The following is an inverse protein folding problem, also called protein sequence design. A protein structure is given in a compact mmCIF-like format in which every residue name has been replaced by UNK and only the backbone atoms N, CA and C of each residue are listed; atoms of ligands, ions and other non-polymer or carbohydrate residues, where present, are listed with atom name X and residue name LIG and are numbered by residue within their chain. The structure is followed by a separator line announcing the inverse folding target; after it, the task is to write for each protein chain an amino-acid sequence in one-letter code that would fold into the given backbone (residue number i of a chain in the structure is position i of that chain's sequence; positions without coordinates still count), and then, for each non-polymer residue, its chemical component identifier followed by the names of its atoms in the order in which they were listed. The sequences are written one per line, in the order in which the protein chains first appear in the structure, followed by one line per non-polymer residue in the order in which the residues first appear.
data_IF_520687281276
#
_entry.id   IF_520687281276
#
_cell.length_a   1.000
_cell.length_b   1.000
_cell.length_c   1.000
_cell.angle_alpha   90.00
_cell.angle_beta   90.00
_cell.angle_gamma   90.00
#
_symmetry.space_group_name_H-M   'P 1'
#
loop_
_entity.id
_entity.type
_entity.pdbx_description
1 polymer ?
#
# COMPACT_ATOMS: atom_id res chain seq x y z
N UNK A 1 -23.68 -7.81 14.81
CA UNK A 1 -23.35 -6.56 15.30
C UNK A 1 -22.95 -5.24 15.23
N UNK A 2 -23.27 -4.26 15.81
CA UNK A 2 -23.46 -3.29 15.22
C UNK A 2 -21.79 -2.57 15.16
N UNK A 3 -21.06 -2.27 14.26
CA UNK A 3 -19.74 -1.73 14.17
C UNK A 3 -19.63 -0.08 14.10
N UNK A 4 -19.33 0.34 15.40
CA UNK A 4 -19.33 1.59 15.82
C UNK A 4 -17.59 1.78 15.44
N UNK A 5 -16.90 1.31 14.73
CA UNK A 5 -15.66 1.75 14.58
C UNK A 5 -15.67 2.71 13.43
N UNK A 6 -15.23 3.35 13.71
CA UNK A 6 -14.99 5.07 12.57
C UNK A 6 -14.38 4.71 11.12
N UNK A 7 -13.87 3.34 10.88
CA UNK A 7 -13.10 2.73 10.01
C UNK A 7 -14.24 2.15 9.42
N UNK A 8 -14.42 1.85 8.04
CA UNK A 8 -15.46 0.98 6.83
C UNK A 8 -14.12 -0.12 6.93
N UNK A 9 -14.74 -1.32 6.64
CA UNK A 9 -13.86 -2.75 6.49
C UNK A 9 -14.74 -2.49 5.25
N UNK A 10 -13.27 -2.26 4.18
CA UNK A 10 -13.41 -2.67 2.54
C UNK A 10 -13.73 -4.22 2.09
N UNK A 11 -14.43 -4.74 1.07
CA UNK A 11 -14.69 -6.26 0.52
C UNK A 11 -12.73 -6.53 0.54
N UNK A 12 -12.99 -8.33 0.69
CA UNK A 12 -12.17 -8.83 0.81
C UNK A 12 -10.35 -8.75 0.02
N UNK A 13 -11.22 -8.12 -1.53
CA UNK A 13 -9.98 -7.56 -2.51
C UNK A 13 -9.91 -5.87 -2.52
N UNK A 14 -9.22 -5.27 -2.89
CA UNK A 14 -9.37 -3.88 -3.33
C UNK A 14 -8.91 -3.90 -4.95
N UNK A 15 -10.01 -3.40 -5.59
CA UNK A 15 -9.96 -3.51 -6.50
C UNK A 15 -9.65 -1.67 -7.31
N UNK A 16 -10.03 -0.97 -6.28
CA UNK A 16 -9.75 0.46 -7.14
C UNK A 16 -10.18 0.99 -5.82
N UNK A 17 -9.75 2.20 -5.87
CA UNK A 17 -9.01 3.91 -4.81
C UNK A 17 -10.35 4.41 -5.16
N UNK A 18 -10.95 5.22 -4.17
CA UNK A 18 -11.17 6.03 -4.37
C UNK A 18 -10.12 7.61 -4.46
N UNK A 19 -10.97 8.72 -4.66
CA UNK A 19 -9.60 9.76 -5.12
C UNK A 19 -8.78 10.41 -3.70
N UNK A 20 -9.63 10.17 -2.29
CA UNK A 20 -8.92 10.76 -1.18
C UNK A 20 -8.36 9.45 -0.32
N UNK A 21 -8.44 8.01 -1.09
CA UNK A 21 -7.79 6.54 -0.27
C UNK A 21 -6.07 6.53 -0.63
N UNK A 22 -5.70 6.09 -0.12
CA UNK A 22 -4.08 6.15 -0.21
C UNK A 22 -4.29 4.17 -0.15
N UNK A 23 -3.28 3.51 -0.81
CA UNK A 23 -2.78 2.60 -0.26
C UNK A 23 -1.41 1.61 0.71
N UNK A 24 -1.48 1.80 1.58
CA UNK A 24 -0.68 1.64 2.62
C UNK A 24 -0.20 -0.06 2.18
N UNK A 25 1.66 -0.38 2.03
CA UNK A 25 1.81 -1.60 1.69
C UNK A 25 2.87 -1.57 2.30
N UNK A 26 3.32 -2.52 2.69
CA UNK A 26 5.29 -2.83 3.10
C UNK A 26 6.05 -3.12 1.94
N UNK A 27 7.10 -2.34 2.16
CA UNK A 27 8.40 -2.11 0.80
C UNK A 27 9.71 -3.24 1.86
N UNK A 28 10.24 -3.53 0.55
CA UNK A 28 12.14 -3.71 1.27
C UNK A 28 12.59 -2.34 0.89
N UNK A 29 13.72 -2.95 1.93
CA UNK A 29 15.02 -1.40 1.64
C UNK A 29 15.43 -1.09 0.42
N UNK A 30 14.90 -1.67 -0.36
CA UNK A 30 15.48 -1.72 -2.10
C UNK A 30 14.40 -0.92 -2.84
N UNK A 31 13.47 -1.12 -2.30
CA UNK A 31 12.17 -0.60 -3.42
C UNK A 31 11.65 -1.62 -4.02
N UNK A 32 12.47 -3.37 -3.97
CA UNK A 32 11.69 -4.15 -4.78
C UNK A 32 9.93 -4.22 -4.96
N UNK A 33 9.36 -3.98 -5.38
CA UNK A 33 7.71 -3.94 -5.50
C UNK A 33 7.58 -5.01 -6.85
N UNK A 34 7.93 -6.07 -6.54
CA UNK A 34 8.13 -7.36 -7.19
C UNK A 34 6.82 -8.48 -6.85
N UNK A 35 6.33 -8.83 -5.72
CA UNK A 35 5.65 -9.35 -5.06
C UNK A 35 4.33 -8.91 -4.08
N UNK A 36 3.40 -9.70 -3.69
CA UNK A 36 2.44 -9.55 -3.04
C UNK A 36 1.49 -8.04 -3.09
N UNK A 37 1.23 -7.50 -1.99
CA UNK A 37 0.58 -5.93 -1.87
C UNK A 37 2.19 -4.85 -2.70
N UNK A 38 3.16 -5.18 -2.72
CA UNK A 38 4.17 -4.10 -3.67
C UNK A 38 3.84 -4.01 -4.79
N UNK A 39 3.60 -5.15 -5.04
CA UNK A 39 3.13 -5.76 -7.29
C UNK A 39 2.10 -5.00 -7.30
N UNK A 40 1.23 -4.79 -6.38
CA UNK A 40 0.03 -4.51 -6.56
C UNK A 40 0.10 -2.82 -6.43
N UNK A 41 0.45 -2.87 -5.77
CA UNK A 41 0.57 -0.89 -5.76
C UNK A 41 1.57 0.07 -6.89
N UNK A 42 2.26 -1.38 -6.76
CA UNK A 42 2.64 -0.67 -8.55
C UNK A 42 2.27 -0.53 -9.67
N UNK A 43 1.36 -1.90 -10.01
CA UNK A 43 0.65 -2.03 -10.84
C UNK A 43 -0.11 -0.92 -10.67
N UNK A 44 -1.38 -0.72 -9.76
CA UNK A 44 -2.60 -0.61 -9.70
C UNK A 44 -2.61 1.23 -9.19
N UNK A 45 -1.27 1.51 -8.41
CA UNK A 45 -1.29 2.48 -7.12
C UNK A 45 -0.61 3.60 -7.89
N UNK A 46 0.50 2.64 -8.76
CA UNK A 46 1.52 3.97 -9.34
C UNK A 46 2.54 4.04 -8.25
N UNK A 47 3.14 3.66 -7.53
CA UNK A 47 4.41 3.20 -6.66
C UNK A 47 5.36 3.13 -7.51
N UNK A 48 6.55 3.86 -6.87
CA UNK A 48 7.70 3.71 -8.05
C UNK A 48 8.72 2.30 -7.58
N UNK A 49 8.76 1.80 -8.81
CA UNK A 49 9.67 0.62 -8.57
C UNK A 49 11.07 1.07 -8.03
N UNK A 50 11.82 0.92 -6.98
CA UNK A 50 12.98 1.25 -6.33
C UNK A 50 12.93 2.58 -4.96
N UNK A 51 11.98 3.04 -5.11
CA UNK A 51 11.67 3.66 -3.97
C UNK A 51 11.07 3.40 -3.08
N UNK A 52 11.77 2.85 -1.70
CA UNK A 52 11.52 1.88 -0.73
C UNK A 52 10.42 2.44 0.36
N UNK A 53 10.13 4.06 0.40
CA UNK A 53 9.11 4.59 1.27
C UNK A 53 8.23 5.55 1.42
N UNK A 54 7.32 6.03 1.79
CA UNK A 54 6.44 7.40 1.53
C UNK A 54 5.84 7.51 0.36
N UNK A 55 5.16 8.63 0.44
CA UNK A 55 4.36 8.94 -0.71
C UNK A 55 4.39 8.77 -1.69
N UNK A 56 3.84 7.74 -3.12
CA UNK A 56 4.09 7.51 -4.02
C UNK A 56 2.77 7.34 -5.20
N UNK A 57 2.37 8.36 -6.01
CA UNK A 57 1.04 7.71 -6.54
C UNK A 57 -0.32 8.01 -6.03
N UNK A 58 -0.53 7.26 -5.63
CA UNK A 58 -2.01 6.68 -4.63
C UNK A 58 -1.86 5.86 -3.43
N UNK A 59 -0.58 5.98 -3.21
CA UNK A 59 -0.25 4.63 -2.76
C UNK A 59 1.52 5.48 -1.73
N UNK A 60 1.40 4.43 -0.22
CA UNK A 60 2.19 4.87 0.56
C UNK A 60 2.89 3.56 1.12
N UNK A 61 4.06 3.97 1.16
CA UNK A 61 5.42 2.64 1.32
C UNK A 61 5.81 2.76 2.68
N UNK A 62 5.51 1.73 3.51
CA UNK A 62 6.22 1.29 4.78
C UNK A 62 7.39 0.12 4.48
N UNK A 63 8.68 0.78 4.92
CA UNK A 63 9.68 0.01 5.29
C UNK A 63 9.59 -0.91 6.31
N UNK A 64 9.63 -2.11 5.70
CA UNK A 64 9.33 -3.16 6.92
C UNK A 64 10.53 -4.06 7.43
N UNK A 65 12.00 -3.85 6.48
CA UNK A 65 13.29 -4.64 6.60
C UNK A 65 13.95 -3.42 7.33
N UNK A 66 13.16 -3.59 7.90
CA UNK A 66 14.58 -2.40 9.23
C UNK A 66 15.52 -3.59 9.89
N UNK A 67 16.91 -3.85 9.24
CA UNK A 67 17.99 -4.04 10.26
C UNK A 67 18.09 -3.50 11.20
N UNK A 68 17.69 -3.63 12.72
CA UNK A 68 18.05 -2.53 13.83
C UNK A 68 19.26 -3.75 14.06
#
# INVERSE_FOLDING_TARGET
MSNNHPYKIIPDRVIKLAENQIFVFGSNTQGRHGAGSALFARQYCNAEYGNPQGRQGQSWAIVTDLKL
#
